data_IF_619760575345
#
_entry.id   IF_619760575345
#
_cell.length_a   1.000
_cell.length_b   1.000
_cell.length_c   1.000
_cell.angle_alpha   90.00
_cell.angle_beta   90.00
_cell.angle_gamma   90.00
#
_symmetry.space_group_name_H-M   'P 1'
#
loop_
_entity.id
_entity.type
_entity.pdbx_description
1 polymer ?
#
# COMPACT_ATOMS: atom_id res chain seq x y z
N UNK A 1 18.03 -25.21 -60.72
CA UNK A 1 16.31 -23.79 -60.84
C UNK A 1 15.70 -24.49 -60.20
N UNK A 2 15.40 -24.30 -58.79
CA UNK A 2 14.43 -24.84 -57.94
C UNK A 2 14.74 -23.62 -57.09
N UNK A 3 13.80 -22.66 -56.58
CA UNK A 3 13.53 -21.63 -55.35
C UNK A 3 12.68 -22.66 -54.46
N UNK A 4 13.16 -22.30 -53.29
CA UNK A 4 12.94 -22.55 -52.35
C UNK A 4 11.80 -21.31 -51.63
N UNK A 5 11.16 -21.32 -51.51
CA UNK A 5 10.33 -19.97 -50.70
C UNK A 5 10.86 -20.13 -49.21
N UNK A 6 11.55 -19.08 -48.66
CA UNK A 6 11.31 -18.74 -47.22
C UNK A 6 9.95 -17.98 -47.22
N UNK A 7 8.83 -19.42 -46.23
CA UNK A 7 7.54 -18.84 -45.42
C UNK A 7 7.84 -17.96 -43.85
N UNK A 8 8.27 -16.66 -44.13
CA UNK A 8 8.39 -16.12 -42.44
C UNK A 8 7.33 -16.18 -41.88
N UNK A 9 6.91 -17.13 -40.83
CA UNK A 9 5.85 -16.77 -40.21
C UNK A 9 6.07 -15.87 -38.90
N UNK A 10 5.84 -14.75 -38.74
CA UNK A 10 5.76 -13.84 -38.14
C UNK A 10 4.81 -13.94 -36.92
N UNK A 11 5.23 -14.28 -36.03
CA UNK A 11 3.94 -14.48 -34.94
C UNK A 11 3.98 -13.30 -34.08
N UNK A 12 3.27 -12.12 -34.57
CA UNK A 12 2.52 -11.36 -34.17
C UNK A 12 1.85 -11.92 -32.74
N UNK A 13 2.72 -11.93 -31.61
CA UNK A 13 2.31 -11.69 -30.12
C UNK A 13 1.41 -10.69 -29.79
N UNK A 14 -0.13 -10.90 -29.54
CA UNK A 14 -0.99 -9.73 -29.21
C UNK A 14 -0.24 -9.34 -27.99
N UNK A 15 -0.22 -8.09 -27.88
CA UNK A 15 0.66 -7.58 -26.74
C UNK A 15 -1.21 -7.08 -25.71
N UNK A 16 -1.24 -8.05 -25.36
CA UNK A 16 -2.33 -7.21 -24.27
C UNK A 16 -1.96 -6.23 -23.87
N UNK A 17 -2.42 -5.56 -24.32
CA UNK A 17 -2.76 -3.89 -23.65
C UNK A 17 -3.67 -3.54 -22.69
N UNK A 18 -3.61 -3.60 -21.17
CA UNK A 18 -4.71 -3.27 -20.31
C UNK A 18 -4.56 -3.65 -18.49
N UNK A 19 -3.63 -4.25 -18.44
CA UNK A 19 -3.34 -4.56 -17.12
C UNK A 19 -2.03 -3.83 -16.82
N UNK A 20 -1.55 -2.67 -15.92
CA UNK A 20 -0.73 -2.24 -15.33
C UNK A 20 -0.22 -3.25 -14.41
N UNK A 21 1.40 -3.42 -14.81
CA UNK A 21 2.21 -4.81 -14.08
C UNK A 21 2.19 -4.17 -12.93
N UNK A 22 2.30 -5.07 -11.79
CA UNK A 22 2.85 -4.66 -9.93
C UNK A 22 3.85 -3.60 -10.74
N UNK A 23 4.27 -3.31 -9.40
CA UNK A 23 5.19 -2.22 -9.18
C UNK A 23 6.07 -2.15 -7.88
N UNK A 24 6.94 -2.12 -7.30
CA UNK A 24 7.88 -1.75 -6.03
C UNK A 24 8.77 -0.68 -6.32
N UNK A 25 9.11 0.00 -5.27
CA UNK A 25 9.64 1.20 -5.38
C UNK A 25 11.35 0.64 -4.62
N UNK A 26 12.63 1.01 -5.47
CA UNK A 26 13.97 0.84 -5.50
C UNK A 26 14.42 2.00 -4.90
N UNK A 27 16.11 2.02 -4.28
CA UNK A 27 17.01 3.09 -4.73
C UNK A 27 17.78 3.07 -6.10
N UNK A 28 17.65 2.18 -7.06
CA UNK A 28 18.26 2.36 -8.32
C UNK A 28 16.93 1.39 -9.43
N UNK A 29 17.53 1.78 -10.60
CA UNK A 29 16.96 0.64 -11.44
C UNK A 29 16.75 -0.69 -11.49
N UNK A 30 17.78 -1.37 -10.75
CA UNK A 30 18.17 -2.78 -10.74
C UNK A 30 17.30 -3.67 -9.29
N UNK A 31 17.07 -2.68 -8.59
CA UNK A 31 16.92 -2.80 -6.92
C UNK A 31 18.15 -3.48 -5.99
N UNK A 32 19.13 -3.00 -6.31
CA UNK A 32 20.69 -3.59 -5.71
C UNK A 32 21.05 -2.73 -5.24
N UNK A 33 20.98 -1.58 -5.21
CA UNK A 33 20.98 -0.24 -3.60
C UNK A 33 19.88 -0.82 -2.42
N UNK A 34 20.86 -0.88 -1.52
CA UNK A 34 20.14 -0.65 -0.02
C UNK A 34 19.23 0.29 0.14
N UNK A 35 18.05 0.13 0.70
CA UNK A 35 17.68 1.45 0.99
C UNK A 35 17.59 1.88 2.46
N UNK A 36 18.04 0.73 3.81
CA UNK A 36 18.03 0.67 4.94
C UNK A 36 18.11 -0.74 5.64
N UNK A 37 18.86 -0.73 6.16
CA UNK A 37 18.49 -1.96 7.78
C UNK A 37 18.42 -1.26 8.65
N UNK A 38 16.97 -2.85 8.99
CA UNK A 38 15.97 -2.83 10.49
C UNK A 38 16.09 -4.32 11.19
N UNK A 39 15.83 -3.87 12.59
CA UNK A 39 15.78 -5.17 13.28
C UNK A 39 14.62 -5.41 12.95
N UNK A 40 14.42 -7.07 13.31
CA UNK A 40 12.88 -8.10 13.04
C UNK A 40 12.38 -7.74 14.74
N UNK A 41 11.19 -7.51 14.77
CA UNK A 41 10.44 -7.07 15.87
C UNK A 41 9.86 -8.76 16.52
N UNK A 42 9.55 -9.07 15.41
CA UNK A 42 8.52 -9.95 15.29
C UNK A 42 8.75 -11.29 14.46
N UNK A 43 8.65 -12.97 14.56
CA UNK A 43 8.90 -14.00 13.80
C UNK A 43 7.91 -14.07 12.85
N UNK A 44 8.33 -14.43 11.77
CA UNK A 44 7.62 -14.99 10.56
C UNK A 44 8.36 -16.31 9.99
N UNK A 45 7.33 -17.04 10.09
CA UNK A 45 7.53 -18.36 9.46
C UNK A 45 7.24 -18.04 7.98
N UNK A 46 8.22 -18.38 6.76
CA UNK A 46 7.41 -18.01 5.78
C UNK A 46 6.35 -19.33 5.30
N UNK A 47 5.53 -18.40 4.48
CA UNK A 47 4.19 -19.78 4.03
C UNK A 47 3.86 -19.65 2.68
N UNK A 48 4.86 -18.88 1.63
CA UNK A 48 4.63 -19.17 0.62
C UNK A 48 6.33 -18.69 0.49
N UNK A 49 7.54 -19.55 -0.69
CA UNK A 49 8.35 -19.51 -1.35
C UNK A 49 9.10 -17.85 -1.69
N UNK A 50 8.20 -16.87 -2.29
CA UNK A 50 8.39 -15.89 -2.27
C UNK A 50 9.45 -14.73 -0.90
N UNK A 51 8.45 -15.67 0.51
CA UNK A 51 8.71 -14.91 1.39
C UNK A 51 9.70 -15.38 2.09
N UNK A 52 10.55 -14.97 2.86
CA UNK A 52 11.70 -14.87 3.71
C UNK A 52 11.07 -15.28 5.22
N UNK A 53 12.08 -16.21 5.91
CA UNK A 53 11.87 -16.36 7.40
C UNK A 53 12.40 -14.71 8.15
N UNK A 54 11.56 -14.36 8.61
CA UNK A 54 11.83 -13.55 9.74
C UNK A 54 12.26 -13.67 11.34
N UNK A 55 13.08 -13.96 11.81
CA UNK A 55 13.07 -14.06 13.41
C UNK A 55 13.26 -12.85 13.93
N UNK A 56 12.86 -12.46 15.42
CA UNK A 56 12.82 -11.46 15.97
C UNK A 56 14.61 -11.37 16.34
N UNK A 57 15.07 -10.24 16.46
CA UNK A 57 16.52 -9.73 17.00
C UNK A 57 17.52 -9.91 15.30
N UNK A 58 16.50 -10.26 14.15
CA UNK A 58 17.69 -10.42 12.49
C UNK A 58 17.58 -9.47 12.45
N UNK A 59 19.03 -9.12 11.78
CA UNK A 59 18.97 -7.84 10.97
C UNK A 59 18.63 -7.99 9.53
N UNK A 60 17.68 -7.31 9.02
CA UNK A 60 17.41 -7.03 8.05
C UNK A 60 17.71 -6.10 6.77
N UNK A 61 18.13 -5.85 5.51
CA UNK A 61 18.43 -4.75 4.71
C UNK A 61 17.26 -5.03 3.53
N UNK A 62 16.93 -3.74 3.77
CA UNK A 62 15.76 -3.60 3.10
C UNK A 62 16.17 -2.85 1.52
N UNK A 63 15.70 -3.23 0.50
CA UNK A 63 15.84 -3.17 -1.08
C UNK A 63 14.67 -2.94 -1.53
N UNK A 64 13.77 -3.21 -1.74
CA UNK A 64 12.81 -2.45 -2.46
C UNK A 64 11.12 -2.10 -1.13
N UNK A 65 10.13 -1.17 -1.18
CA UNK A 65 9.22 -1.21 -0.31
C UNK A 65 7.93 -0.98 -1.61
N UNK A 66 6.52 -0.49 -1.06
CA UNK A 66 5.74 0.18 -1.44
C UNK A 66 5.24 -0.69 -2.96
N UNK A 67 5.31 -2.03 -2.96
CA UNK A 67 4.79 -3.10 -3.94
C UNK A 67 3.18 -2.17 -4.03
N UNK A 68 2.80 -1.73 -5.47
CA UNK A 68 2.11 -1.54 -5.43
C UNK A 68 0.64 -1.90 -5.75
N UNK A 69 0.66 -3.80 -5.34
CA UNK A 69 -0.21 -4.44 -5.34
C UNK A 69 -0.39 -4.67 -3.39
N UNK A 70 0.59 -4.24 -2.71
CA UNK A 70 0.78 -4.78 -1.20
C UNK A 70 1.63 -3.84 -0.54
N UNK A 71 1.09 -2.68 -0.39
CA UNK A 71 1.90 -2.02 0.38
C UNK A 71 2.39 -1.92 1.70
N UNK A 72 1.78 -3.14 1.97
CA UNK A 72 2.45 -3.91 3.70
C UNK A 72 3.23 -4.94 3.68
N UNK A 73 4.21 -5.24 2.44
CA UNK A 73 4.87 -6.03 2.28
C UNK A 73 6.47 -5.07 1.38
N UNK A 74 7.67 -5.54 2.19
CA UNK A 74 8.94 -5.23 1.43
C UNK A 74 9.91 -6.06 1.24
N UNK A 75 10.89 -6.09 0.01
CA UNK A 75 11.76 -7.21 -0.11
C UNK A 75 12.84 -7.10 0.53
N UNK A 76 13.53 -8.08 1.06
CA UNK A 76 14.62 -7.40 1.73
C UNK A 76 15.95 -8.69 2.22
N UNK A 77 16.60 -8.74 2.69
CA UNK A 77 17.77 -9.82 2.93
C UNK A 77 17.61 -10.53 4.37
N UNK A 78 17.80 -11.64 4.72
CA UNK A 78 17.41 -12.06 5.92
C UNK A 78 19.40 -11.77 6.82
N UNK A 79 19.63 -12.44 8.30
CA UNK A 79 20.62 -13.09 8.43
C UNK A 79 21.34 -14.48 7.70
N UNK A 80 19.80 -14.97 6.99
CA UNK A 80 21.07 -16.16 6.38
C UNK A 80 21.42 -15.73 5.12
N UNK A 81 21.60 -14.82 4.82
CA UNK A 81 21.40 -13.73 2.88
C UNK A 81 20.93 -14.15 2.15
N UNK A 82 19.80 -14.65 2.32
CA UNK A 82 18.42 -15.21 1.56
C UNK A 82 17.52 -14.01 1.28
N UNK A 83 17.52 -14.11 0.28
CA UNK A 83 16.29 -12.42 -0.46
C UNK A 83 14.88 -12.67 -0.83
N UNK A 84 14.04 -11.81 -0.18
CA UNK A 84 12.66 -12.38 -0.69
C UNK A 84 11.71 -11.06 0.19
N UNK A 85 10.41 -11.46 0.05
CA UNK A 85 9.71 -10.69 0.93
C UNK A 85 9.30 -10.72 2.34
N UNK A 86 8.86 -9.89 3.11
CA UNK A 86 8.15 -9.91 4.00
C UNK A 86 7.41 -8.89 4.37
N UNK A 87 6.64 -8.89 5.64
CA UNK A 87 5.56 -7.69 5.80
C UNK A 87 6.89 -6.22 6.65
N UNK A 88 6.24 -5.49 6.40
CA UNK A 88 7.30 -4.09 6.71
C UNK A 88 7.11 -3.74 8.17
N UNK A 89 6.00 -4.05 8.64
CA UNK A 89 5.68 -3.94 9.96
C UNK A 89 6.33 -4.74 11.49
N UNK A 90 7.08 -5.99 10.34
CA UNK A 90 8.07 -7.15 11.25
C UNK A 90 9.38 -6.74 11.48
N UNK A 91 9.50 -5.77 10.99
CA UNK A 91 11.11 -4.56 11.46
C UNK A 91 10.26 -3.64 12.22
N UNK A 92 11.66 -2.94 13.16
CA UNK A 92 11.58 -1.47 14.00
C UNK A 92 10.94 -0.82 13.00
N UNK A 93 9.92 0.25 13.76
CA UNK A 93 9.12 0.97 12.67
C UNK A 93 10.28 2.56 12.58
N UNK A 94 11.17 2.87 13.70
CA UNK A 94 11.45 3.88 13.66
C UNK A 94 12.77 4.14 12.16
N UNK A 95 13.68 2.48 12.09
CA UNK A 95 14.25 2.54 11.08
C UNK A 95 13.68 2.54 9.61
N UNK A 96 12.35 2.59 9.50
CA UNK A 96 11.85 2.91 7.85
C UNK A 96 11.14 4.57 8.00
N UNK A 97 10.81 4.50 9.52
CA UNK A 97 11.02 6.54 9.41
C UNK A 97 12.03 6.96 9.21
N UNK A 98 13.27 7.02 9.65
CA UNK A 98 14.41 7.68 9.35
C UNK A 98 14.97 7.62 8.01
N UNK A 99 14.58 6.20 7.20
CA UNK A 99 14.99 6.29 5.53
C UNK A 99 13.80 6.92 4.95
N UNK A 100 12.56 7.13 5.16
CA UNK A 100 11.57 8.34 4.53
C UNK A 100 11.79 9.71 5.00
N UNK A 101 12.28 9.84 6.10
CA UNK A 101 12.29 11.21 6.50
C UNK A 101 13.80 11.93 5.47
N UNK A 102 14.54 10.99 5.60
CA UNK A 102 15.70 11.00 4.64
C UNK A 102 15.73 11.28 3.32
N UNK A 103 14.77 10.82 2.86
CA UNK A 103 14.76 10.25 1.05
C UNK A 103 13.74 12.11 0.82
N UNK A 104 12.92 11.90 1.45
CA UNK A 104 11.63 12.87 1.46
C UNK A 104 12.27 14.37 1.71
N UNK A 105 13.18 14.37 2.84
CA UNK A 105 13.62 15.73 3.18
C UNK A 105 15.09 16.10 2.14
N UNK A 106 15.52 15.23 1.77
CA UNK A 106 16.87 15.95 0.55
C UNK A 106 16.08 15.21 -1.07
N UNK A 107 15.00 14.99 -0.82
CA UNK A 107 14.28 14.71 -2.39
C UNK A 107 15.02 13.85 -3.06
N UNK A 108 15.43 12.79 -2.42
CA UNK A 108 16.18 11.50 -3.63
C UNK A 108 15.24 11.01 -4.33
N UNK A 109 15.86 11.05 -5.64
CA UNK A 109 14.81 10.10 -7.08
C UNK A 109 15.35 8.78 -6.59
N UNK A 110 14.20 8.05 -7.04
CA UNK A 110 13.39 6.52 -6.41
C UNK A 110 13.29 6.26 -7.95
N UNK A 111 13.61 4.61 -8.40
CA UNK A 111 12.99 3.88 -9.07
C UNK A 111 11.59 3.04 -8.90
N UNK A 112 10.58 3.50 -9.66
CA UNK A 112 10.05 2.56 -9.71
C UNK A 112 9.84 1.67 -10.68
N UNK A 113 10.20 0.27 -10.01
CA UNK A 113 10.52 -0.95 -11.06
C UNK A 113 9.38 -2.35 -11.04
N UNK A 114 9.30 -2.26 -11.98
CA UNK A 114 8.24 -3.60 -12.32
C UNK A 114 8.29 -4.77 -11.12
N UNK A 115 7.49 -5.68 -11.02
CA UNK A 115 7.86 -6.89 -10.54
C UNK A 115 8.11 -8.12 -11.22
N UNK A 116 7.76 -7.89 -12.34
CA UNK A 116 8.19 -9.12 -13.37
C UNK A 116 9.55 -9.90 -13.43
N UNK A 117 9.29 -11.08 -13.80
CA UNK A 117 10.44 -12.24 -13.43
C UNK A 117 11.00 -12.01 -15.10
N UNK A 118 10.74 -11.71 -15.90
CA UNK A 118 11.06 -11.73 -16.96
C UNK A 118 12.23 -11.42 -17.64
N UNK A 119 13.15 -12.48 -17.87
CA UNK A 119 14.52 -11.96 -18.07
C UNK A 119 14.44 -11.09 -19.08
N UNK A 120 15.36 -10.57 -19.52
CA UNK A 120 15.65 -9.55 -20.64
C UNK A 120 14.30 -8.32 -20.72
N UNK A 121 13.81 -8.16 -20.12
CA UNK A 121 12.36 -7.30 -20.14
C UNK A 121 12.96 -5.92 -19.40
N UNK A 122 12.93 -4.52 -19.75
CA UNK A 122 13.42 -3.29 -19.06
C UNK A 122 12.04 -3.67 -18.01
N UNK A 123 13.09 -3.45 -16.70
CA UNK A 123 12.41 -3.45 -15.10
C UNK A 123 12.08 -1.92 -15.03
N UNK A 124 12.88 -0.97 -15.35
CA UNK A 124 12.41 0.39 -14.66
C UNK A 124 11.33 1.12 -15.30
N UNK A 125 9.85 1.37 -14.66
CA UNK A 125 9.05 1.91 -15.43
C UNK A 125 8.97 3.53 -15.14
N UNK A 126 9.61 4.04 -14.14
CA UNK A 126 9.54 5.49 -14.07
C UNK A 126 10.56 5.59 -12.87
N UNK A 127 10.79 7.19 -12.51
CA UNK A 127 11.94 7.66 -11.83
C UNK A 127 10.49 8.69 -11.25
N UNK A 128 11.04 8.67 -9.70
CA UNK A 128 10.06 9.33 -8.73
C UNK A 128 10.76 10.03 -8.29
N UNK A 129 10.97 11.57 -7.77
CA UNK A 129 11.63 12.57 -6.64
C UNK A 129 10.47 11.82 -5.15
N UNK A 130 11.35 11.76 -4.48
CA UNK A 130 11.01 10.60 -3.23
C UNK A 130 9.35 12.63 -2.77
N UNK A 131 9.84 13.47 -2.90
CA UNK A 131 8.72 14.24 -2.45
C UNK A 131 8.05 14.77 -4.21
N UNK A 132 6.89 14.77 -4.40
CA UNK A 132 5.82 14.34 -3.24
C UNK A 132 5.65 12.64 -3.63
N UNK A 133 6.48 12.14 -3.83
CA UNK A 133 6.49 10.30 -4.36
C UNK A 133 5.71 9.94 -2.85
N UNK A 134 6.99 9.95 -2.39
CA UNK A 134 6.85 9.06 -0.48
C UNK A 134 6.22 10.38 0.67
N UNK A 135 6.11 11.40 0.09
CA UNK A 135 5.82 11.83 1.61
C UNK A 135 4.72 11.63 2.32
N UNK A 136 3.54 11.32 1.08
CA UNK A 136 2.35 10.58 2.07
C UNK A 136 3.08 9.43 3.49
N UNK A 137 3.56 8.37 2.88
CA UNK A 137 4.21 7.63 3.66
C UNK A 137 5.27 8.11 4.71
N UNK A 138 6.34 8.94 4.59
CA UNK A 138 6.83 9.55 5.69
C UNK A 138 5.44 10.35 6.81
N UNK A 139 4.77 10.81 6.42
CA UNK A 139 3.70 11.77 7.10
C UNK A 139 2.96 10.73 8.21
N UNK A 140 2.61 9.41 7.73
CA UNK A 140 1.67 7.95 8.06
C UNK A 140 2.70 7.60 9.51
N UNK A 141 4.19 7.58 8.78
CA UNK A 141 5.42 6.85 9.77
C UNK A 141 5.43 8.05 11.13
N UNK A 142 5.72 9.22 10.64
CA UNK A 142 5.69 10.13 11.77
C UNK A 142 4.74 10.23 12.69
N UNK A 143 3.55 10.33 12.18
CA UNK A 143 2.83 10.15 12.90
C UNK A 143 2.49 8.93 14.03
N UNK A 144 2.76 7.84 13.76
CA UNK A 144 2.49 7.04 14.42
C UNK A 144 3.62 6.47 15.31
N UNK A 145 5.02 7.22 15.16
CA UNK A 145 6.06 7.73 16.01
C UNK A 145 5.73 9.13 16.91
N UNK A 146 4.59 10.07 17.10
CA UNK A 146 4.71 11.22 17.25
C UNK A 146 5.65 12.28 17.06
N UNK A 147 5.84 11.95 15.93
CA UNK A 147 7.27 12.66 15.49
C UNK A 147 6.71 13.65 14.49
N UNK A 148 7.32 15.25 14.46
CA UNK A 148 6.65 16.63 13.80
C UNK A 148 7.22 16.07 12.24
N UNK A 149 6.59 16.17 11.80
CA UNK A 149 6.93 16.35 9.83
C UNK A 149 7.44 18.07 9.68
N UNK A 150 9.07 17.87 9.11
CA UNK A 150 8.86 19.04 8.82
C UNK A 150 9.42 19.82 7.91
N UNK A 151 8.85 18.72 6.51
CA UNK A 151 8.87 19.14 5.30
C UNK A 151 7.79 19.12 4.54
N UNK A 152 7.14 20.11 3.94
CA UNK A 152 5.98 20.69 3.02
C UNK A 152 6.14 19.43 1.57
N UNK A 153 4.75 19.17 1.28
CA UNK A 153 4.26 18.28 0.39
C UNK A 153 5.03 19.57 -0.84
N UNK A 154 5.68 18.40 -1.91
CA UNK A 154 5.71 19.56 -2.96
C UNK A 154 5.11 19.29 -3.83
N UNK A 155 4.63 19.92 -5.04
CA UNK A 155 3.44 20.00 -5.85
C UNK A 155 3.68 18.59 -6.66
N UNK A 156 3.40 18.25 -7.26
CA UNK A 156 3.42 16.55 -8.21
C UNK A 156 3.30 17.24 -9.31
N UNK A 157 4.44 17.00 -9.94
CA UNK A 157 4.81 17.35 -11.69
C UNK A 157 3.81 16.79 -12.76
N UNK A 158 3.45 15.67 -12.31
CA UNK A 158 2.27 14.58 -12.89
C UNK A 158 0.90 14.93 -12.52
N UNK A 159 0.56 16.10 -12.13
CA UNK A 159 -0.29 16.50 -11.48
C UNK A 159 -1.41 17.62 -12.77
N UNK A 160 -1.54 16.42 -13.80
CA UNK A 160 -2.54 17.79 -14.44
C UNK A 160 -3.82 18.46 -13.84
N UNK A 161 -3.37 19.70 -14.45
CA UNK A 161 -4.63 20.22 -13.14
C UNK A 161 -6.09 19.96 -13.80
N UNK A 162 -6.56 18.86 -12.94
CA UNK A 162 -7.85 18.41 -13.03
C UNK A 162 -8.75 18.76 -11.98
N UNK A 163 -9.69 19.67 -12.61
CA UNK A 163 -10.38 20.42 -11.34
C UNK A 163 -10.60 19.60 -9.96
N UNK A 164 -11.16 19.60 -9.25
CA UNK A 164 -11.12 19.46 -7.92
C UNK A 164 -12.32 18.90 -7.78
N UNK A 165 -11.49 16.89 -7.26
CA UNK A 165 -12.79 16.40 -6.34
C UNK A 165 -11.69 16.11 -4.88
N UNK A 166 -12.25 16.96 -4.26
CA UNK A 166 -12.07 16.72 -2.50
C UNK A 166 -12.54 15.35 -1.88
N UNK A 167 -11.80 14.06 -1.90
CA UNK A 167 -12.35 13.18 -1.10
C UNK A 167 -11.42 13.42 0.38
N UNK A 168 -12.02 14.28 0.74
CA UNK A 168 -12.09 14.59 2.43
C UNK A 168 -12.81 13.50 3.05
N UNK A 169 -11.76 12.83 3.95
CA UNK A 169 -12.42 11.91 5.04
C UNK A 169 -12.03 12.11 6.40
N UNK A 170 -12.99 13.58 6.51
CA UNK A 170 -13.13 13.84 7.92
C UNK A 170 -13.64 13.04 8.78
N UNK A 171 -12.56 12.73 9.89
CA UNK A 171 -13.38 11.94 11.43
C UNK A 171 -13.44 12.90 12.16
N UNK A 172 -14.72 13.65 11.94
CA UNK A 172 -15.58 14.27 13.09
C UNK A 172 -16.36 13.15 14.08
N UNK A 173 -14.83 13.08 15.43
CA UNK A 173 -15.45 12.85 16.70
C UNK A 173 -16.26 14.23 17.43
N UNK A 174 -17.72 13.63 17.68
CA UNK A 174 -18.54 14.63 18.85
C UNK A 174 -19.37 14.00 19.16
N UNK A 175 -19.41 14.00 20.56
CA UNK A 175 -20.33 13.46 21.58
C UNK A 175 -21.25 15.00 21.62
N UNK A 176 -22.69 14.14 21.59
CA UNK A 176 -23.75 15.16 21.69
C UNK A 176 -25.26 14.78 21.96
N UNK A 177 -25.73 15.05 22.87
CA UNK A 177 -27.20 14.69 23.48
C UNK A 177 -27.95 15.44 23.02
N UNK A 178 -29.53 14.87 22.78
CA UNK A 178 -30.61 15.66 22.94
C UNK A 178 -31.23 17.24 22.12
N UNK A 179 -32.77 16.31 22.15
CA UNK A 179 -33.88 17.42 22.10
C UNK A 179 -34.42 18.50 21.39
N UNK A 180 -35.59 17.56 20.03
CA UNK A 180 -36.78 17.89 20.48
C UNK A 180 -37.47 19.27 19.33
N UNK A 181 -38.55 18.75 18.62
CA UNK A 181 -39.62 19.16 18.47
C UNK A 181 -40.12 19.85 16.98
N UNK A 182 -41.39 19.98 16.65
CA UNK A 182 -42.36 19.74 15.50
C UNK A 182 -41.73 19.83 14.05
N UNK A 183 -42.89 18.74 13.37
CA UNK A 183 -44.26 18.68 13.76
C UNK A 183 -44.89 19.52 12.43
N UNK A 184 -45.14 18.24 11.58
CA UNK A 184 -46.54 18.38 10.60
C UNK A 184 -47.15 16.34 10.38
N UNK A 185 -48.42 16.87 10.42
CA UNK A 185 -48.84 15.10 10.21
C UNK A 185 -49.60 15.53 9.23
N UNK A 186 -49.74 14.22 7.87
CA UNK A 186 -51.03 14.10 7.33
C UNK A 186 -51.46 12.79 7.07
N UNK A 187 -52.12 12.14 7.81
CA UNK A 187 -53.03 11.20 7.55
C UNK A 187 -53.24 10.17 6.43
N UNK A 188 -53.64 8.91 5.94
CA UNK A 188 -54.40 8.03 5.67
C UNK A 188 -54.76 6.66 6.54
N UNK A 189 -55.16 6.39 7.50
CA UNK A 189 -56.05 5.22 7.75
C UNK A 189 -55.96 3.66 6.87
N UNK A 190 -56.67 2.88 7.26
CA UNK A 190 -57.16 1.91 8.37
C UNK A 190 -56.66 0.54 8.45
N UNK A 191 -56.44 -0.17 9.21
CA UNK A 191 -57.41 -1.29 10.02
C UNK A 191 -57.13 -1.44 11.32
N UNK A 192 -58.18 -1.04 12.66
CA UNK A 192 -57.80 -1.86 13.77
C UNK A 192 -58.14 -3.15 13.93
N UNK A 193 -56.89 -3.73 14.54
CA UNK A 193 -56.90 -4.41 15.80
C UNK A 193 -57.96 -5.83 15.78
N UNK A 194 -57.86 -7.05 16.57
CA UNK A 194 -57.62 -6.66 17.85
C UNK A 194 -56.64 -7.69 18.64
N UNK A 195 -55.94 -6.96 19.98
CA UNK A 195 -55.11 -7.95 21.20
C UNK A 195 -55.89 -9.28 21.35
N UNK A 196 -54.72 -9.88 22.28
CA UNK A 196 -55.45 -10.47 23.81
C UNK A 196 -54.40 -11.34 23.32
N UNK A 197 -53.02 -10.68 24.93
CA UNK A 197 -52.70 -11.32 26.07
C UNK A 197 -53.12 -13.04 26.20
N UNK A 198 -51.53 -13.02 26.56
CA UNK A 198 -51.41 -13.80 27.64
C UNK A 198 -50.14 -14.70 28.02
N UNK A 199 -49.77 -13.85 29.27
CA UNK A 199 -48.83 -14.81 30.08
C UNK A 199 -47.83 -15.62 30.04
N UNK A 200 -46.65 -15.29 30.84
CA UNK A 200 -46.08 -16.47 32.13
C UNK A 200 -45.21 -17.57 31.23
N UNK A 201 -43.92 -17.74 31.55
CA UNK A 201 -43.00 -18.27 31.89
C UNK A 201 -41.70 -17.75 31.79
N UNK A 202 -41.17 -18.43 33.46
CA UNK A 202 -40.08 -17.94 34.00
C UNK A 202 -38.74 -19.04 33.61
N UNK A 203 -37.49 -18.39 33.68
CA UNK A 203 -36.20 -19.12 33.91
C UNK A 203 -35.56 -20.42 33.90
N UNK A 204 -34.37 -20.58 33.59
CA UNK A 204 -33.55 -21.65 34.44
C UNK A 204 -33.35 -23.05 34.04
N UNK A 205 -33.00 -23.54 32.97
CA UNK A 205 -31.58 -24.09 33.93
C UNK A 205 -30.46 -24.29 32.35
#
# INVERSE_FOLDING_TARGET
>A
MLLYLFTILIALTPTIEGLAEPTKICGNDDCSAKLFTAVATRDYPPNHEEFINVKINDTITVYAIKFSNRPDIAEGVNGEGIRGKFYITYVEREAYFFFLSHVVKNNVEMSEVAQSSIPGVPKLVKKHPANPYLWRDYNVRAAELNEKVEVEMAPDPNEKKSHHHHHGHDHHHHHGHDHSHDGHDHTHDHKELPKTEEHHLWLIH
#
